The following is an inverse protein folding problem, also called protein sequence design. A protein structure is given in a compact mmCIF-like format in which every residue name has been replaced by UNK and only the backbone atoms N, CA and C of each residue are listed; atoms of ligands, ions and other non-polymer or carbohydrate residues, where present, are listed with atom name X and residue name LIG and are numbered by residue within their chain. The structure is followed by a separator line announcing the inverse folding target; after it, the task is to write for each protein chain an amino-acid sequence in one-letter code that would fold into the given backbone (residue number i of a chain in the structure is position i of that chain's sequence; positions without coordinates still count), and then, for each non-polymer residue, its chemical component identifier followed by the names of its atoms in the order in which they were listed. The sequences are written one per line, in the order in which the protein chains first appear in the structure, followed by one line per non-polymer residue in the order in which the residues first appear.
data_IF_474168204626
#
_entry.id   IF_474168204626
#
_cell.length_a   1.000
_cell.length_b   1.000
_cell.length_c   1.000
_cell.angle_alpha   90.00
_cell.angle_beta   90.00
_cell.angle_gamma   90.00
#
_symmetry.space_group_name_H-M   'P 1'
#
loop_
_entity.id
_entity.type
_entity.pdbx_description
1 polymer ?
#
# COMPACT_ATOMS: atom_id res chain seq x y z
N UNK A 1 -14.75 -25.70 -7.88
CA UNK A 1 -15.78 -25.15 -7.43
C UNK A 1 -16.86 -24.18 -6.73
N UNK A 2 -15.21 -23.80 -5.94
CA UNK A 2 -15.67 -22.61 -5.02
C UNK A 2 -15.05 -20.91 -5.48
N UNK A 3 -14.35 -21.25 -6.50
CA UNK A 3 -13.83 -19.48 -7.21
C UNK A 3 -15.06 -18.84 -7.79
N UNK A 4 -16.58 -18.90 -7.83
CA UNK A 4 -17.26 -18.91 -8.39
C UNK A 4 -18.07 -18.08 -7.38
N UNK A 5 -17.52 -17.58 -6.37
CA UNK A 5 -19.24 -17.50 -5.38
C UNK A 5 -19.02 -15.56 -4.92
N UNK A 6 -17.67 -15.48 -5.42
CA UNK A 6 -17.41 -13.92 -4.35
C UNK A 6 -17.54 -13.05 -5.80
N UNK A 7 -17.81 -13.20 -7.15
CA UNK A 7 -17.99 -11.89 -8.39
C UNK A 7 -18.90 -11.96 -9.11
N UNK A 8 -19.98 -12.32 -8.17
CA UNK A 8 -21.75 -12.74 -9.13
C UNK A 8 -22.73 -11.82 -8.59
N UNK A 9 -22.55 -10.33 -7.45
CA UNK A 9 -23.82 -9.76 -7.09
C UNK A 9 -23.46 -8.10 -7.15
N UNK A 10 -22.67 -7.42 -7.54
CA UNK A 10 -22.29 -6.12 -7.93
C UNK A 10 -22.22 -5.39 -9.28
N UNK A 11 -22.98 -6.08 -10.32
CA UNK A 11 -22.82 -5.39 -11.48
C UNK A 11 -24.33 -4.17 -11.71
N UNK A 12 -23.90 -2.80 -11.52
CA UNK A 12 -24.97 -2.17 -12.04
C UNK A 12 -24.60 -2.25 -13.87
N UNK A 13 -26.27 -2.23 -14.52
CA UNK A 13 -26.53 -2.33 -15.59
C UNK A 13 -25.66 -1.38 -16.74
N UNK A 14 -25.02 -1.07 -17.57
CA UNK A 14 -23.93 -0.62 -18.13
C UNK A 14 -25.07 0.40 -19.27
N UNK A 15 -25.37 1.77 -18.64
CA UNK A 15 -26.07 2.45 -19.82
C UNK A 15 -25.47 2.15 -21.24
N UNK A 16 -26.64 2.16 -21.84
CA UNK A 16 -26.15 2.21 -23.77
C UNK A 16 -24.96 3.15 -24.36
N UNK A 17 -25.52 4.63 -24.01
CA UNK A 17 -25.00 5.81 -24.34
C UNK A 17 -23.46 5.54 -23.53
N UNK A 18 -23.08 4.93 -22.96
CA UNK A 18 -21.67 5.00 -22.71
C UNK A 18 -20.72 3.90 -23.67
N UNK A 19 -21.25 3.10 -24.13
CA UNK A 19 -20.46 2.38 -25.38
C UNK A 19 -20.14 3.66 -26.42
N UNK A 20 -21.34 4.30 -27.36
CA UNK A 20 -21.39 5.22 -28.40
C UNK A 20 -20.39 6.20 -28.21
N UNK A 21 -20.21 6.94 -26.75
CA UNK A 21 -19.29 7.68 -26.39
C UNK A 21 -17.55 7.07 -25.92
N UNK A 22 -17.58 6.15 -26.03
CA UNK A 22 -16.01 5.41 -26.41
C UNK A 22 -15.65 5.04 -27.81
N UNK A 23 -16.99 5.33 -28.35
CA UNK A 23 -16.17 5.06 -30.08
C UNK A 23 -15.95 6.17 -30.71
N UNK A 24 -16.86 7.50 -29.72
CA UNK A 24 -16.57 8.68 -30.18
C UNK A 24 -15.23 9.17 -30.02
N UNK A 25 -14.79 8.78 -28.97
CA UNK A 25 -13.38 9.46 -28.77
C UNK A 25 -12.29 8.52 -29.23
N UNK A 26 -12.47 7.15 -29.41
CA UNK A 26 -11.61 6.32 -30.00
C UNK A 26 -11.10 6.86 -31.54
N UNK A 27 -12.50 7.39 -32.37
CA UNK A 27 -11.98 7.78 -33.43
C UNK A 27 -11.14 9.43 -33.05
N UNK A 28 -11.26 9.91 -32.36
CA UNK A 28 -11.11 11.46 -32.49
C UNK A 28 -8.99 11.01 -31.54
N UNK A 29 -9.07 9.80 -30.99
CA UNK A 29 -7.04 9.88 -30.79
C UNK A 29 -6.39 9.16 -31.72
N UNK A 30 -7.25 8.62 -32.87
CA UNK A 30 -5.97 7.51 -33.63
C UNK A 30 -5.98 8.32 -35.23
N UNK A 31 -6.49 9.51 -35.24
CA UNK A 31 -6.40 10.17 -36.12
C UNK A 31 -5.23 11.34 -36.39
N UNK A 32 -3.82 11.19 -37.06
CA UNK A 32 -2.86 12.19 -36.88
C UNK A 32 -3.88 13.72 -37.61
N UNK A 33 -5.03 14.14 -37.17
CA UNK A 33 -5.28 14.86 -37.76
C UNK A 33 -5.13 16.32 -36.40
N UNK A 34 -5.10 17.55 -36.83
CA UNK A 34 -4.87 18.60 -36.18
C UNK A 34 -5.99 18.76 -35.83
N UNK A 35 -5.85 19.91 -34.91
CA UNK A 35 -6.70 20.39 -33.93
C UNK A 35 -8.05 21.35 -35.48
N UNK A 36 -7.17 21.63 -36.19
CA UNK A 36 -8.18 22.47 -37.36
C UNK A 36 -9.03 21.47 -38.18
N UNK A 37 -8.56 19.63 -38.24
CA UNK A 37 -9.28 19.25 -39.00
C UNK A 37 -10.35 18.24 -37.88
N UNK A 38 -9.70 18.09 -37.16
CA UNK A 38 -10.92 17.77 -35.93
C UNK A 38 -12.14 18.44 -36.22
N UNK A 39 -11.83 20.11 -35.97
CA UNK A 39 -13.09 20.72 -35.85
C UNK A 39 -14.00 20.72 -37.26
N UNK A 40 -13.31 20.81 -38.16
CA UNK A 40 -14.06 20.64 -39.56
C UNK A 40 -14.62 19.00 -39.45
N UNK A 41 -14.18 17.71 -38.97
CA UNK A 41 -15.10 16.97 -39.37
C UNK A 41 -16.21 16.96 -38.45
N UNK A 42 -16.57 17.16 -37.53
CA UNK A 42 -17.33 16.68 -36.29
C UNK A 42 -18.46 18.12 -35.90
N UNK A 43 -18.48 19.07 -36.06
CA UNK A 43 -19.60 20.06 -34.75
C UNK A 43 -19.37 21.00 -35.66
N UNK A 44 -19.49 21.56 -37.15
CA UNK A 44 -19.76 22.86 -37.97
C UNK A 44 -21.24 22.64 -38.25
N UNK A 45 -21.68 23.61 -37.48
CA UNK A 45 -23.30 24.42 -38.32
C UNK A 45 -22.49 25.49 -38.50
N UNK A 46 -22.49 25.44 -39.99
CA UNK A 46 -22.50 27.24 -40.67
C UNK A 46 -23.21 28.11 -40.45
N UNK A 47 -22.47 29.18 -39.58
CA UNK A 47 -23.05 30.24 -39.35
C UNK A 47 -21.91 31.39 -39.61
N UNK A 48 -21.73 32.02 -40.28
CA UNK A 48 -21.76 33.74 -40.58
C UNK A 48 -19.90 34.04 -40.36
N UNK A 49 -19.26 34.25 -41.42
CA UNK A 49 -18.19 34.85 -41.63
C UNK A 49 -18.21 36.56 -41.48
N UNK A 50 -17.74 36.87 -40.18
CA UNK A 50 -17.37 38.54 -40.47
C UNK A 50 -15.85 38.43 -39.44
N UNK A 51 -14.79 38.50 -40.19
CA UNK A 51 -13.65 38.62 -39.66
C UNK A 51 -13.37 40.00 -38.29
N UNK A 52 -13.25 38.87 -37.21
CA UNK A 52 -12.07 39.86 -36.28
C UNK A 52 -11.25 38.94 -35.84
N UNK A 53 -10.26 38.71 -35.47
CA UNK A 53 -8.89 38.75 -35.09
C UNK A 53 -9.29 38.19 -33.65
N UNK A 54 -9.89 36.99 -33.58
CA UNK A 54 -10.35 36.94 -31.83
C UNK A 54 -8.60 36.03 -31.21
N UNK A 55 -8.39 37.06 -29.87
CA UNK A 55 -7.45 36.25 -29.34
C UNK A 55 -7.80 34.95 -28.52
N UNK A 56 -7.09 34.50 -28.13
CA UNK A 56 -7.02 32.58 -27.51
C UNK A 56 -7.69 33.71 -26.45
N UNK A 57 -9.05 32.57 -25.97
CA UNK A 57 -9.16 32.80 -24.23
C UNK A 57 -7.86 32.38 -23.80
N UNK A 58 -7.79 33.33 -22.58
CA UNK A 58 -6.24 33.66 -21.61
C UNK A 58 -6.31 31.88 -20.75
N UNK A 59 -8.04 31.34 -20.41
CA UNK A 59 -8.09 30.33 -20.42
C UNK A 59 -7.84 29.15 -20.98
N UNK A 60 -7.72 28.61 -22.25
CA UNK A 60 -7.25 28.23 -23.09
C UNK A 60 -5.52 28.26 -23.12
N UNK A 61 -5.07 29.68 -23.40
CA UNK A 61 -3.24 29.07 -23.48
C UNK A 61 -3.15 28.72 -21.48
N UNK A 62 -3.51 29.15 -20.82
CA UNK A 62 -3.46 28.88 -19.23
C UNK A 62 -3.26 26.81 -19.04
N UNK A 63 -4.55 26.22 -19.81
CA UNK A 63 -4.58 25.42 -19.67
C UNK A 63 -3.46 24.19 -20.76
N UNK A 64 -3.04 24.86 -22.21
CA UNK A 64 -2.01 24.32 -22.44
C UNK A 64 -0.70 24.35 -21.92
N UNK A 65 -0.42 25.28 -21.35
CA UNK A 65 0.94 25.21 -20.62
C UNK A 65 0.83 24.14 -19.14
N UNK A 66 -0.18 24.46 -18.38
CA UNK A 66 -0.47 23.44 -17.23
C UNK A 66 0.00 22.33 -17.96
N UNK A 67 -0.63 21.62 -18.96
CA UNK A 67 -0.49 20.63 -19.52
C UNK A 67 0.66 20.17 -19.82
N UNK A 68 1.25 21.23 -20.73
CA UNK A 68 2.90 20.91 -21.16
C UNK A 68 3.59 20.75 -20.31
N UNK A 69 3.97 21.38 -18.66
CA UNK A 69 4.38 21.18 -17.79
C UNK A 69 3.71 19.77 -17.28
N UNK A 70 3.11 19.32 -16.93
CA UNK A 70 2.81 18.14 -16.34
C UNK A 70 3.46 16.63 -17.31
N UNK A 71 3.74 16.98 -18.82
CA UNK A 71 3.89 16.15 -19.74
C UNK A 71 5.31 16.13 -19.52
N UNK A 72 5.74 17.22 -19.51
CA UNK A 72 7.27 17.22 -19.29
C UNK A 72 8.22 16.55 -18.07
N UNK A 73 7.55 17.33 -17.21
CA UNK A 73 7.91 16.45 -15.78
C UNK A 73 7.90 15.34 -15.68
N UNK A 74 6.59 14.81 -16.14
CA UNK A 74 6.43 13.19 -15.89
C UNK A 74 7.58 12.34 -17.39
N UNK A 75 7.95 12.94 -17.95
CA UNK A 75 8.32 12.01 -19.14
C UNK A 75 10.15 12.42 -18.22
N UNK A 76 10.76 13.33 -17.93
CA UNK A 76 11.93 13.33 -17.18
C UNK A 76 11.67 12.59 -15.75
N UNK A 77 10.77 12.35 -15.18
CA UNK A 77 10.50 11.71 -13.61
C UNK A 77 9.52 10.22 -13.57
N UNK A 78 9.64 9.89 -15.25
CA UNK A 78 9.25 8.30 -15.13
C UNK A 78 9.93 7.05 -15.63
N UNK A 79 10.34 6.19 -14.53
CA UNK A 79 11.88 4.93 -15.13
C UNK A 79 10.75 3.82 -15.63
N UNK A 80 11.01 3.16 -16.32
CA UNK A 80 11.24 1.65 -16.62
C UNK A 80 11.81 0.96 -15.62
N UNK A 81 11.01 -0.11 -14.80
CA UNK A 81 11.34 -0.87 -14.04
C UNK A 81 11.38 -2.29 -14.77
N UNK A 82 12.15 -3.08 -14.12
CA UNK A 82 12.49 -4.20 -14.37
C UNK A 82 12.88 -4.80 -12.44
N UNK A 83 11.54 -5.35 -11.86
CA UNK A 83 11.89 -5.61 -10.67
C UNK A 83 12.70 -6.79 -10.31
N UNK A 84 13.86 -7.36 -10.98
CA UNK A 84 14.86 -8.58 -11.18
C UNK A 84 16.02 -7.66 -11.00
N UNK A 85 15.82 -6.43 -11.51
CA UNK A 85 17.23 -5.48 -11.32
C UNK A 85 17.52 -4.34 -9.92
N UNK A 86 18.34 -4.60 -9.41
CA UNK A 86 18.14 -3.57 -8.48
C UNK A 86 17.95 -2.23 -9.19
N UNK A 87 17.01 -1.03 -7.76
CA UNK A 87 16.44 0.09 -8.27
C UNK A 87 18.15 1.15 -8.00
N UNK A 88 18.10 1.82 -8.73
CA UNK A 88 19.35 3.10 -8.42
C UNK A 88 18.22 4.21 -7.57
N UNK A 89 19.41 5.56 -7.05
CA UNK A 89 19.10 6.21 -6.44
C UNK A 89 18.27 7.61 -7.58
N UNK A 90 18.41 7.67 -8.89
CA UNK A 90 18.10 8.36 -10.04
C UNK A 90 16.59 7.50 -10.30
N UNK A 91 16.02 6.45 -10.05
CA UNK A 91 14.83 5.63 -10.09
C UNK A 91 13.90 6.29 -9.45
N UNK A 92 14.04 6.37 -8.20
CA UNK A 92 13.52 6.29 -6.83
C UNK A 92 13.00 8.00 -6.52
N UNK A 93 13.88 8.70 -7.07
CA UNK A 93 14.39 10.25 -6.53
C UNK A 93 14.06 10.77 -5.48
N UNK A 94 13.17 11.53 -4.97
CA UNK A 94 13.18 12.24 -3.60
C UNK A 94 12.86 11.06 -2.60
N UNK A 95 14.34 10.35 -1.40
CA UNK A 95 13.84 9.84 -0.69
C UNK A 95 14.23 10.08 0.71
N UNK A 96 14.27 11.33 1.39
CA UNK A 96 14.26 12.19 2.47
C UNK A 96 12.81 11.80 3.60
N UNK A 97 12.34 10.58 3.36
CA UNK A 97 11.28 10.45 4.41
C UNK A 97 11.73 8.96 5.68
N UNK A 98 11.28 8.56 6.58
CA UNK A 98 11.37 7.97 7.35
C UNK A 98 10.25 6.86 7.26
N UNK A 99 8.88 6.76 6.91
CA UNK A 99 8.23 5.80 6.67
C UNK A 99 8.17 5.53 4.61
N UNK A 100 8.07 4.57 4.29
CA UNK A 100 7.72 4.25 3.00
C UNK A 100 6.94 3.29 3.28
N UNK A 101 5.57 3.76 2.37
CA UNK A 101 4.65 2.70 2.42
C UNK A 101 4.17 1.88 0.75
N UNK A 102 4.40 1.03 0.41
CA UNK A 102 4.05 0.89 -0.85
C UNK A 102 2.47 0.14 -1.10
N UNK A 103 1.57 0.40 -2.48
CA UNK A 103 0.19 0.29 -2.27
C UNK A 103 0.05 -1.61 -2.61
N UNK A 104 -0.46 -2.17 -2.21
CA UNK A 104 -0.85 -3.25 -2.91
C UNK A 104 -2.20 -3.82 -3.31
N UNK A 105 -2.39 -4.40 -4.49
CA UNK A 105 -3.99 -5.21 -4.35
C UNK A 105 -3.15 -6.54 -4.29
N UNK A 106 -4.25 -7.31 -3.08
CA UNK A 106 -3.50 -8.65 -2.70
C UNK A 106 -3.97 -9.70 -3.60
N UNK A 107 -2.65 -10.91 -3.82
CA UNK A 107 -2.82 -12.15 -4.95
C UNK A 107 -2.37 -11.56 -6.68
N UNK A 108 -1.80 -10.55 -6.48
CA UNK A 108 -1.01 -9.85 -7.64
C UNK A 108 0.08 -10.82 -7.84
N UNK A 109 1.05 -11.38 -8.75
CA UNK A 109 2.14 -11.67 -8.98
C UNK A 109 3.42 -11.20 -8.62
N UNK A 110 3.10 -10.03 -9.41
CA UNK A 110 4.30 -8.77 -9.35
C UNK A 110 4.69 -8.27 -7.81
N UNK A 111 3.42 -8.11 -6.74
CA UNK A 111 3.55 -7.86 -5.48
C UNK A 111 5.07 -8.46 -4.64
N UNK A 112 5.50 -9.51 -5.26
CA UNK A 112 6.44 -9.85 -3.77
C UNK A 112 7.46 -9.50 -4.52
N UNK A 113 7.89 -9.60 -5.91
CA UNK A 113 9.21 -8.67 -6.76
C UNK A 113 9.12 -7.18 -6.14
N UNK A 114 7.76 -7.03 -6.15
CA UNK A 114 8.33 -5.39 -6.10
C UNK A 114 8.45 -5.12 -4.80
N UNK A 115 7.98 -5.65 -3.63
CA UNK A 115 8.46 -5.62 -1.99
C UNK A 115 9.83 -5.83 -2.15
N UNK A 116 10.17 -7.18 -2.53
CA UNK A 116 12.04 -7.08 -2.58
C UNK A 116 12.32 -6.22 -3.36
N UNK A 117 12.24 -5.64 -4.37
CA UNK A 117 13.19 -4.93 -5.00
C UNK A 117 13.51 -3.01 -3.75
N UNK A 118 12.13 -2.73 -4.16
CA UNK A 118 11.79 -1.76 -2.73
C UNK A 118 12.51 -1.92 -1.62
N UNK A 119 12.12 -3.20 -0.56
CA UNK A 119 13.22 -3.39 0.35
C UNK A 119 14.23 -3.16 0.59
N UNK A 120 14.73 -3.60 -0.69
CA UNK A 120 16.59 -3.89 -0.72
C UNK A 120 16.84 -2.40 -1.11
N UNK A 121 16.38 -1.97 -2.49
CA UNK A 121 16.91 -0.47 -2.22
C UNK A 121 16.44 0.75 -1.38
N UNK A 122 15.35 0.34 -0.59
CA UNK A 122 15.08 1.22 0.66
C UNK A 122 16.29 0.65 2.05
N UNK A 123 16.56 -0.81 2.02
CA UNK A 123 17.74 -1.02 2.77
C UNK A 123 19.43 -0.83 2.58
N UNK A 124 19.48 -0.75 1.79
CA UNK A 124 20.90 -0.59 1.44
C UNK A 124 21.15 1.34 1.37
N UNK A 125 20.02 1.40 0.85
CA UNK A 125 20.22 3.08 -0.10
C UNK A 125 19.76 4.11 1.19
N UNK A 126 18.64 3.60 1.90
CA UNK A 126 17.89 4.68 2.82
C UNK A 126 18.20 4.22 4.25
N UNK A 127 18.55 3.39 4.86
CA UNK A 127 18.91 2.42 5.93
C UNK A 127 17.55 1.95 6.70
N UNK A 128 16.69 1.90 5.44
CA UNK A 128 15.24 0.61 6.50
C UNK A 128 15.94 -0.33 6.85
N UNK A 129 15.64 -0.54 7.96
CA UNK A 129 15.76 -1.92 8.91
C UNK A 129 14.40 -2.66 9.49
N UNK A 130 13.03 -1.74 9.18
CA UNK A 130 11.93 -2.42 9.57
C UNK A 130 10.99 -2.83 8.98
N UNK A 131 10.64 -3.76 8.43
CA UNK A 131 9.45 -4.65 7.71
C UNK A 131 8.79 -4.32 8.37
N UNK A 132 7.83 -3.33 7.71
CA UNK A 132 5.82 -3.55 8.41
C UNK A 132 5.22 -4.53 8.00
N UNK A 133 4.09 -5.12 8.30
CA UNK A 133 3.74 -5.94 7.65
C UNK A 133 2.17 -5.83 7.93
N UNK A 134 0.97 -6.21 7.22
CA UNK A 134 -0.55 -5.52 7.55
C UNK A 134 -0.66 -7.59 8.02
N UNK A 135 -0.27 -7.61 9.36
CA UNK A 135 -0.95 -8.55 10.42
C UNK A 135 -0.68 -8.30 11.78
N UNK A 136 -1.28 -8.97 12.42
CA UNK A 136 -0.98 -8.95 14.16
C UNK A 136 0.16 -8.48 14.47
N UNK A 137 0.34 -8.13 15.95
CA UNK A 137 1.24 -7.47 16.42
C UNK A 137 2.13 -9.15 16.95
N UNK A 138 1.15 -10.03 17.12
CA UNK A 138 1.30 -11.59 17.96
C UNK A 138 1.86 -12.22 16.49
N UNK A 139 1.11 -12.36 15.31
CA UNK A 139 1.22 -12.90 13.98
C UNK A 139 2.49 -12.79 13.68
N UNK A 140 2.95 -11.53 13.95
CA UNK A 140 4.28 -11.02 13.73
C UNK A 140 5.17 -11.93 14.24
N UNK A 141 5.60 -12.19 15.21
CA UNK A 141 6.50 -12.28 16.16
C UNK A 141 6.61 -13.83 15.77
N UNK A 142 5.86 -14.58 15.41
CA UNK A 142 6.83 -15.51 14.20
C UNK A 142 7.48 -15.50 13.30
N UNK A 143 7.08 -14.85 12.56
CA UNK A 143 8.58 -14.27 11.37
C UNK A 143 9.77 -13.78 11.97
N UNK A 144 9.30 -13.11 12.99
CA UNK A 144 10.61 -12.45 13.84
C UNK A 144 12.03 -13.50 14.42
N UNK A 145 10.64 -13.86 14.91
CA UNK A 145 11.38 -15.35 15.64
C UNK A 145 11.86 -16.81 14.06
N UNK A 146 11.34 -16.56 13.10
CA UNK A 146 11.47 -17.01 11.83
C UNK A 146 12.86 -16.37 11.18
N UNK A 147 13.39 -14.98 11.11
CA UNK A 147 14.36 -14.58 10.59
C UNK A 147 15.22 -14.58 11.65
N UNK A 148 15.36 -14.63 13.38
CA UNK A 148 16.31 -14.99 14.17
C UNK A 148 16.80 -16.16 13.98
N UNK A 149 16.14 -17.57 13.77
CA UNK A 149 16.66 -18.37 13.83
C UNK A 149 16.37 -19.32 12.77
N UNK A 150 15.68 -19.25 11.31
CA UNK A 150 15.55 -20.00 10.28
C UNK A 150 14.77 -21.29 10.72
N UNK A 151 14.64 -21.35 11.74
CA UNK A 151 13.55 -22.60 11.76
C UNK A 151 12.31 -22.63 10.73
N UNK A 152 11.93 -23.24 10.13
CA UNK A 152 10.67 -22.82 9.29
C UNK A 152 9.33 -23.56 9.78
N UNK A 153 8.81 -23.82 10.87
CA UNK A 153 8.27 -24.32 11.77
C UNK A 153 7.50 -22.83 11.88
N UNK A 154 8.34 -21.69 12.68
CA UNK A 154 7.75 -20.61 12.65
C UNK A 154 7.05 -19.91 11.72
N UNK A 155 7.80 -19.81 10.32
CA UNK A 155 7.57 -19.41 9.03
C UNK A 155 5.97 -20.39 8.66
N UNK A 156 6.48 -21.43 9.22
CA UNK A 156 4.87 -22.33 8.46
C UNK A 156 3.53 -21.81 9.65
N UNK A 157 3.85 -21.28 10.28
CA UNK A 157 2.64 -20.79 11.40
C UNK A 157 1.93 -19.56 10.73
N UNK A 158 2.84 -18.65 9.90
CA UNK A 158 2.72 -17.65 9.61
C UNK A 158 2.02 -17.98 8.46
N UNK A 159 2.26 -18.84 7.28
CA UNK A 159 2.09 -19.02 5.68
C UNK A 159 0.69 -19.87 6.05
N UNK A 160 -0.08 -19.94 7.23
CA UNK A 160 -1.31 -20.74 7.30
C UNK A 160 -2.00 -19.80 7.08
N UNK A 161 -1.56 -18.30 7.54
CA UNK A 161 -2.90 -16.85 7.24
C UNK A 161 -3.19 -16.29 5.97
N UNK A 162 -1.49 -16.98 5.15
CA UNK A 162 -1.52 -16.76 3.57
C UNK A 162 -2.85 -16.95 2.78
N UNK A 163 -3.26 -18.13 2.76
CA UNK A 163 -4.07 -18.88 1.97
C UNK A 163 -3.60 -18.99 1.06
N UNK A 164 -4.05 -18.29 -0.69
CA UNK A 164 -3.41 -18.73 -1.81
C UNK A 164 -2.09 -18.02 -2.15
N UNK A 165 -1.60 -17.14 -1.58
CA UNK A 165 -0.54 -16.25 -1.72
C UNK A 165 0.68 -16.78 -0.43
N UNK A 166 0.50 -18.55 0.11
CA UNK A 166 1.48 -18.87 0.77
C UNK A 166 2.92 -18.98 0.06
N UNK A 167 2.58 -19.39 -1.33
CA UNK A 167 4.31 -20.20 -1.51
C UNK A 167 4.69 -18.55 -1.80
N UNK A 168 4.01 -17.53 -2.39
CA UNK A 168 4.59 -16.56 -2.63
C UNK A 168 5.60 -15.81 -1.57
N UNK A 169 4.74 -16.06 -0.23
CA UNK A 169 5.00 -15.19 0.95
C UNK A 169 6.12 -15.92 1.61
N UNK A 170 6.48 -17.39 0.95
CA UNK A 170 7.25 -18.39 1.55
C UNK A 170 8.44 -17.80 1.03
N UNK A 171 8.56 -17.56 0.05
CA UNK A 171 9.39 -17.31 -0.78
C UNK A 171 10.07 -16.13 -0.73
N UNK A 172 9.40 -15.06 -0.22
CA UNK A 172 9.85 -13.77 -0.39
C UNK A 172 10.35 -13.33 1.77
N UNK A 173 10.14 -14.53 2.27
CA UNK A 173 10.69 -14.49 3.59
C UNK A 173 11.96 -15.59 4.08
N UNK A 174 12.36 -16.12 3.38
CA UNK A 174 13.37 -17.24 3.27
C UNK A 174 14.39 -16.66 2.22
N UNK A 175 14.16 -15.36 1.43
CA UNK A 175 15.36 -14.66 0.60
C UNK A 175 15.04 -13.22 1.80
N UNK A 176 14.39 -12.78 2.76
CA UNK A 176 14.71 -12.06 3.83
C UNK A 176 15.29 -12.60 4.86
N UNK A 177 15.06 -13.83 5.25
CA UNK A 177 15.75 -14.61 6.14
C UNK A 177 17.34 -14.47 5.66
N UNK A 178 17.26 -14.71 4.62
CA UNK A 178 19.07 -15.22 3.98
C UNK A 178 20.06 -13.82 3.75
N UNK A 179 18.91 -12.87 3.34
CA UNK A 179 19.05 -11.11 2.98
C UNK A 179 19.67 -10.70 4.30
N UNK A 180 19.02 -11.01 5.18
CA UNK A 180 19.22 -10.56 6.31
C UNK A 180 20.60 -10.79 7.47
N UNK A 181 20.44 -12.04 7.49
CA UNK A 181 21.97 -13.07 7.14
C UNK A 181 23.16 -12.25 6.74
N UNK A 182 23.02 -12.19 5.78
CA UNK A 182 24.44 -11.41 4.86
C UNK A 182 24.21 -9.46 5.81
N UNK A 183 23.17 -9.36 5.89
CA UNK A 183 23.64 -8.05 6.27
C UNK A 183 23.49 -7.55 7.67
N UNK A 184 24.14 -8.76 8.28
CA UNK A 184 24.51 -8.85 10.03
C UNK A 184 23.04 -8.97 10.90
N UNK A 185 22.03 -9.39 10.50
CA UNK A 185 21.43 -9.72 11.38
C UNK A 185 20.30 -8.25 11.82
N UNK A 186 20.18 -7.39 11.26
CA UNK A 186 19.67 -6.16 11.43
C UNK A 186 18.68 -5.67 11.39
N UNK A 187 17.84 -6.23 10.68
CA UNK A 187 16.23 -6.45 10.02
C UNK A 187 15.49 -6.88 10.36
N UNK A 188 14.30 -6.05 11.14
CA UNK A 188 13.44 -6.33 12.05
C UNK A 188 12.10 -6.48 11.55
N UNK A 189 11.07 -7.30 11.28
CA UNK A 189 9.74 -7.40 11.42
C UNK A 189 8.43 -7.27 12.28
N UNK A 190 7.90 -5.69 11.86
CA UNK A 190 6.47 -5.71 12.84
C UNK A 190 5.62 -5.49 12.19
N UNK A 191 3.99 -5.62 12.75
CA UNK A 191 2.65 -5.88 12.80
C UNK A 191 1.90 -4.68 13.18
N UNK A 192 1.13 -4.53 11.61
CA UNK A 192 0.49 -3.14 11.98
C UNK A 192 -1.23 -3.75 11.92
N UNK A 193 -1.12 -4.80 11.67
CA UNK A 193 -3.23 -5.22 11.81
C UNK A 193 -3.42 -5.80 12.94
N UNK A 194 -4.43 -5.86 12.59
CA UNK A 194 -4.99 -6.87 13.93
C UNK A 194 -5.32 -8.31 14.10
N UNK A 195 -5.14 -9.14 15.29
CA UNK A 195 -4.69 -10.21 15.45
C UNK A 195 -6.14 -11.20 14.36
N UNK A 196 -5.24 -11.94 13.10
CA UNK A 196 -6.98 -12.65 12.57
C UNK A 196 -6.92 -13.62 12.79
N UNK A 197 -5.67 -14.49 13.37
CA UNK A 197 -5.98 -15.77 13.83
C UNK A 197 -5.27 -15.82 15.37
N UNK A 198 -5.57 -15.71 16.30
CA UNK A 198 -5.70 -16.01 17.54
C UNK A 198 -4.91 -17.20 18.28
N UNK A 199 -4.66 -17.98 17.27
CA UNK A 199 -3.80 -19.57 17.49
C UNK A 199 -2.50 -19.13 16.74
N UNK A 200 -2.08 -18.47 16.08
CA UNK A 200 -1.29 -17.96 15.33
C UNK A 200 -0.34 -16.62 16.19
N UNK A 201 -1.08 -15.89 16.83
CA UNK A 201 -1.06 -14.94 17.69
C UNK A 201 -0.35 -15.20 19.45
N UNK A 202 -1.11 -16.78 19.71
CA UNK A 202 -0.13 -17.38 21.01
C UNK A 202 1.16 -18.40 20.76
N UNK A 203 0.87 -18.70 19.43
CA UNK A 203 2.84 -19.16 19.06
C UNK A 203 3.27 -17.39 18.97
N UNK A 204 3.09 -16.97 18.71
CA UNK A 204 4.12 -15.01 18.40
C UNK A 204 4.24 -15.27 19.81
N UNK A 205 3.61 -15.39 21.27
CA UNK A 205 3.14 -15.39 22.26
C UNK A 205 4.62 -16.21 23.23
N UNK A 206 4.40 -17.42 22.35
CA UNK A 206 5.24 -18.48 22.69
C UNK A 206 6.72 -17.91 22.28
N UNK A 207 7.21 -17.23 21.00
CA UNK A 207 8.32 -16.98 20.25
C UNK A 207 8.90 -16.16 21.44
N UNK A 208 7.74 -15.01 22.27
CA UNK A 208 8.16 -13.89 23.34
C UNK A 208 8.65 -14.68 24.65
N UNK A 209 8.14 -15.67 24.69
CA UNK A 209 8.65 -16.27 26.18
C UNK A 209 10.10 -16.85 26.44
N UNK A 210 10.23 -16.69 27.23
CA UNK A 210 12.05 -17.45 27.82
C UNK A 210 11.18 -18.70 28.54
N UNK A 211 11.53 -19.54 27.85
CA UNK A 211 11.18 -20.45 28.72
C UNK A 211 11.88 -21.84 29.79
N UNK A 212 12.92 -20.78 29.96
CA UNK A 212 13.92 -21.27 30.69
C UNK A 212 13.41 -20.57 32.37
N UNK A 213 12.51 -19.34 31.93
CA UNK A 213 12.34 -18.75 33.00
C UNK A 213 11.19 -19.58 33.98
N UNK A 214 11.00 -20.23 35.33
CA UNK A 214 10.43 -20.53 36.03
C UNK A 214 9.28 -19.44 36.10
N UNK A 215 7.77 -19.51 35.83
CA UNK A 215 6.90 -18.56 36.08
C UNK A 215 5.88 -18.46 37.57
N UNK A 216 5.69 -17.42 37.94
CA UNK A 216 4.97 -17.88 39.06
C UNK A 216 3.37 -18.25 39.13
N UNK A 217 3.25 -19.20 40.56
CA UNK A 217 2.36 -20.00 40.35
C UNK A 217 0.53 -19.24 40.15
N UNK A 218 0.70 -18.42 40.24
CA UNK A 218 -0.52 -17.59 39.92
C UNK A 218 -0.54 -17.54 38.13
N UNK A 219 0.51 -17.69 37.17
CA UNK A 219 0.46 -17.73 36.01
C UNK A 219 0.95 -19.17 35.01
N UNK A 220 1.45 -19.83 36.02
CA UNK A 220 1.58 -21.09 35.76
C UNK A 220 0.77 -22.29 34.61
N UNK A 221 -0.09 -22.14 35.14
CA UNK A 221 -1.18 -22.82 34.05
C UNK A 221 -1.36 -22.27 32.99
N UNK A 222 -1.14 -20.83 32.71
CA UNK A 222 -1.12 -20.04 31.43
C UNK A 222 0.48 -20.68 30.63
N UNK A 223 1.62 -20.38 31.51
CA UNK A 223 2.90 -20.59 30.63
C UNK A 223 3.12 -22.25 30.24
N UNK A 224 2.11 -22.87 31.04
CA UNK A 224 2.12 -24.13 30.89
C UNK A 224 1.39 -24.94 29.30
N UNK A 225 0.49 -23.86 29.51
CA UNK A 225 -0.36 -24.00 28.11
C UNK A 225 0.43 -23.81 26.82
N UNK A 226 1.36 -22.89 27.04
CA UNK A 226 2.06 -22.16 25.82
C UNK A 226 3.03 -23.19 25.65
N UNK A 227 3.85 -23.62 27.14
CA UNK A 227 4.93 -24.78 26.33
C UNK A 227 4.21 -25.64 25.54
N UNK A 228 3.38 -26.53 26.53
CA UNK A 228 2.96 -27.71 25.77
C UNK A 228 2.31 -27.53 24.21
N UNK A 229 2.26 -26.25 23.74
CA UNK A 229 1.52 -25.56 22.19
C UNK A 229 0.26 -25.77 22.82
N UNK A 230 -0.58 -26.11 23.50
CA UNK A 230 -2.24 -25.79 23.71
C UNK A 230 -2.51 -24.74 23.42
N UNK A 231 -2.08 -23.99 22.49
CA UNK A 231 -2.95 -22.60 22.12
C UNK A 231 -4.18 -22.46 22.38
N UNK A 232 -5.02 -23.27 22.19
CA UNK A 232 -6.32 -22.48 22.42
C UNK A 232 -6.61 -22.19 23.90
N UNK A 233 -6.09 -23.45 25.02
CA UNK A 233 -6.11 -23.17 27.06
C UNK A 233 -5.59 -21.77 27.13
N UNK A 234 -4.06 -21.60 26.16
CA UNK A 234 -3.28 -20.55 26.02
C UNK A 234 -4.33 -19.43 26.46
N UNK A 235 -4.76 -19.10 24.75
CA UNK A 235 -5.57 -18.01 24.51
C UNK A 235 -6.63 -17.92 26.00
N UNK A 236 -7.43 -18.84 26.34
CA UNK A 236 -8.43 -18.56 27.13
C UNK A 236 -7.93 -18.26 28.49
N UNK A 237 -6.55 -18.51 28.94
CA UNK A 237 -6.01 -18.12 30.36
C UNK A 237 -5.55 -17.11 30.56
N UNK A 238 -4.81 -16.67 29.05
CA UNK A 238 -4.19 -15.01 28.27
C UNK A 238 -5.34 -13.73 29.22
N UNK A 239 -6.31 -13.69 28.97
CA UNK A 239 -6.87 -12.95 29.65
C UNK A 239 -7.00 -12.58 30.99
N UNK A 240 -7.64 -13.51 31.78
CA UNK A 240 -7.32 -13.87 33.04
C UNK A 240 -6.17 -13.05 33.58
N UNK A 241 -4.93 -13.80 32.62
CA UNK A 241 -3.34 -13.37 33.73
C UNK A 241 -3.37 -12.05 33.21
N UNK A 242 -3.37 -11.47 31.77
CA UNK A 242 -3.41 -9.86 31.72
C UNK A 242 -4.02 -9.40 32.93
N UNK A 243 -5.53 -9.37 33.09
CA UNK A 243 -6.39 -8.71 33.58
C UNK A 243 -5.89 -8.61 35.26
N UNK A 244 -5.56 -9.46 35.94
CA UNK A 244 -5.30 -9.94 37.17
C UNK A 244 -4.20 -10.10 38.06
N UNK A 245 -3.15 -10.69 36.60
CA UNK A 245 -1.43 -10.89 37.74
C UNK A 245 -0.78 -9.89 36.38
N UNK A 246 -0.82 -8.77 36.06
CA UNK A 246 0.20 -8.14 35.44
C UNK A 246 1.21 -8.13 35.66
N UNK A 247 1.99 -8.06 37.18
CA UNK A 247 2.70 -8.29 37.66
C UNK A 247 4.21 -9.13 37.45
N UNK A 248 3.04 -10.69 37.68
CA UNK A 248 3.46 -11.87 37.20
C UNK A 248 3.52 -11.71 35.79
N UNK A 249 3.03 -11.23 34.72
CA UNK A 249 3.28 -11.66 33.16
C UNK A 249 4.44 -10.29 33.51
N UNK A 250 4.55 -9.67 33.52
CA UNK A 250 5.64 -8.52 33.70
C UNK A 250 7.17 -9.21 33.84
N UNK A 251 7.00 -9.65 35.13
CA UNK A 251 8.22 -10.06 35.55
C UNK A 251 8.68 -11.69 34.65
N UNK A 252 7.22 -12.23 34.08
CA UNK A 252 7.88 -13.32 33.45
C UNK A 252 8.59 -13.24 32.00
N UNK A 253 7.71 -11.85 30.92
CA UNK A 253 8.31 -11.68 29.89
C UNK A 253 9.41 -10.78 29.80
N UNK A 254 9.74 -10.29 30.99
CA UNK A 254 10.55 -9.04 30.80
C UNK A 254 10.40 -8.16 30.01
N UNK A 255 11.81 -8.18 29.34
CA UNK A 255 11.60 -7.24 28.21
C UNK A 255 10.59 -7.07 26.93
N UNK A 256 10.08 -8.16 27.06
CA UNK A 256 9.15 -8.41 26.06
C UNK A 256 7.51 -8.48 26.33
N UNK A 257 7.13 -7.83 27.88
CA UNK A 257 6.27 -7.67 27.91
C UNK A 257 5.43 -6.24 27.67
N UNK A 258 5.96 -5.14 26.84
CA UNK A 258 5.45 -4.28 26.18
C UNK A 258 4.88 -4.68 24.84
N UNK A 259 5.14 -5.98 24.09
CA UNK A 259 4.68 -6.87 22.79
C UNK A 259 3.69 -7.22 23.59
N UNK A 260 3.65 -8.43 24.49
CA UNK A 260 2.49 -9.00 25.11
C UNK A 260 1.45 -7.79 25.50
N UNK A 261 1.89 -6.71 25.61
CA UNK A 261 0.83 -5.17 26.07
C UNK A 261 -0.20 -5.14 24.91
N UNK A 262 0.92 -4.76 23.70
CA UNK A 262 0.34 -4.44 22.65
C UNK A 262 -0.18 -5.14 22.12
N UNK A 263 -0.10 -6.56 22.03
CA UNK A 263 -0.55 -8.06 21.66
C UNK A 263 -2.22 -8.23 21.91
N UNK A 264 -2.06 -7.78 23.74
CA UNK A 264 -3.47 -8.27 24.66
C UNK A 264 -4.32 -6.84 24.16
N UNK A 265 -3.95 -5.48 23.77
CA UNK A 265 -4.49 -4.52 22.97
C UNK A 265 -5.02 -4.94 21.98
N UNK A 266 -4.46 -5.24 20.99
CA UNK A 266 -4.48 -5.72 19.66
C UNK A 266 -5.79 -6.54 19.81
N UNK A 267 -5.82 -7.46 21.08
CA UNK A 267 -6.85 -8.75 20.80
C UNK A 267 -8.48 -8.14 21.21
N UNK A 268 -7.77 -6.65 21.56
CA UNK A 268 -9.67 -6.20 22.17
C UNK A 268 -10.24 -4.72 21.07
N UNK A 269 -8.96 -5.16 19.89
CA UNK A 269 -9.73 -3.86 18.84
C UNK A 269 -11.43 -3.62 18.44
N UNK A 270 -11.76 -4.95 18.52
CA UNK A 270 -13.53 -4.88 18.57
C UNK A 270 -14.27 -4.15 19.45
N UNK A 271 -13.36 -4.12 20.70
CA UNK A 271 -13.99 -3.66 21.49
C UNK A 271 -14.33 -2.05 21.72
N UNK A 272 -12.55 -2.11 21.60
CA UNK A 272 -11.88 -0.41 21.64
C UNK A 272 -12.61 0.31 20.80
N UNK A 273 -12.44 0.01 19.31
CA UNK A 273 -13.30 0.56 17.96
C UNK A 273 -14.63 0.03 17.78
N UNK A 274 -15.70 -0.51 18.92
CA UNK A 274 -16.76 -0.44 18.52
C UNK A 274 -17.60 0.13 17.88
N UNK A 275 -18.17 0.19 16.58
CA UNK A 275 -19.04 0.64 16.04
C UNK A 275 -18.41 1.49 14.47
N UNK A 276 -17.22 2.09 14.76
CA UNK A 276 -16.16 2.30 14.24
C UNK A 276 -16.08 1.56 12.56
N UNK A 277 -16.23 2.35 11.46
CA UNK A 277 -15.96 1.58 9.88
C UNK A 277 -14.34 1.85 9.98
N UNK A 278 -13.52 2.80 10.19
CA UNK A 278 -12.04 2.89 10.25
C UNK A 278 -11.23 2.06 11.50
N UNK A 279 -11.99 0.83 11.76
CA UNK A 279 -11.45 0.21 13.16
C UNK A 279 -10.14 -0.21 13.07
N UNK A 280 -9.83 -0.94 11.44
CA UNK A 280 -8.95 -1.38 10.99
C UNK A 280 -7.46 -0.19 11.03
N UNK A 281 -7.84 0.72 10.74
CA UNK A 281 -6.67 1.53 10.03
C UNK A 281 -6.53 2.46 11.72
N UNK A 282 -6.97 2.94 12.26
CA UNK A 282 -7.01 2.93 13.95
C UNK A 282 -6.48 2.28 14.47
N UNK A 283 -6.66 0.83 14.23
CA UNK A 283 -5.45 -0.32 14.77
C UNK A 283 -3.95 -0.13 14.32
N UNK A 284 -3.73 0.42 12.85
CA UNK A 284 -3.02 0.70 12.49
C UNK A 284 -1.90 1.34 13.18
N UNK A 285 -2.32 2.36 13.37
CA UNK A 285 -1.91 3.63 13.83
C UNK A 285 -1.53 3.37 15.55
N UNK A 286 -1.97 2.68 16.23
CA UNK A 286 -1.78 2.13 17.61
C UNK A 286 -0.66 1.24 17.67
N UNK A 287 -0.77 0.62 16.62
CA UNK A 287 0.63 -0.43 16.09
C UNK A 287 1.76 0.39 16.15
N UNK A 288 1.34 1.28 14.90
CA UNK A 288 2.35 1.89 14.55
C UNK A 288 3.40 2.86 15.63
N UNK A 289 2.01 3.97 16.40
CA UNK A 289 2.89 4.20 17.33
C UNK A 289 3.37 3.38 18.78
N UNK A 290 3.18 2.35 18.35
CA UNK A 290 4.34 1.02 19.53
C UNK A 290 5.55 0.78 18.78
N UNK A 291 5.63 0.48 17.71
CA UNK A 291 6.71 0.42 16.55
C UNK A 291 7.48 1.32 16.82
N UNK A 292 6.66 2.58 16.43
CA UNK A 292 7.94 4.14 16.89
C UNK A 292 8.47 4.34 18.00
N UNK A 293 7.83 3.72 18.63
CA UNK A 293 8.68 3.69 19.78
C UNK A 293 9.96 2.80 20.57
N UNK A 294 9.58 1.42 19.85
CA UNK A 294 10.28 0.42 19.64
C UNK A 294 11.64 0.50 18.91
N UNK A 295 11.44 1.63 18.03
CA UNK A 295 12.63 1.50 17.39
C UNK A 295 12.79 3.43 16.73
N UNK A 296 13.04 3.75 18.27
CA UNK A 296 12.87 5.27 17.72
C UNK A 296 13.95 5.79 16.39
N UNK A 297 14.62 5.38 15.95
CA UNK A 297 15.75 6.02 15.40
C UNK A 297 15.77 5.42 14.08
N UNK A 298 15.00 4.16 13.87
CA UNK A 298 14.72 3.41 12.44
C UNK A 298 13.95 3.99 11.61
N UNK A 299 14.31 3.87 10.38
CA UNK A 299 13.41 3.80 9.07
C UNK A 299 12.17 2.69 8.44
N UNK A 300 11.46 2.65 7.90
CA UNK A 300 10.66 1.69 8.09
C UNK A 300 9.85 1.46 6.98
N UNK A 301 9.95 0.19 6.20
CA UNK A 301 9.34 0.32 5.23
C UNK A 301 8.17 -0.81 4.98
N UNK A 302 7.12 -0.45 4.61
CA UNK A 302 5.45 -1.30 4.16
C UNK A 302 5.22 -2.04 3.16
N UNK A 303 4.58 -2.85 2.55
CA UNK A 303 3.67 -3.01 1.57
C UNK A 303 2.28 -3.42 2.49
N UNK A 304 1.48 -2.75 1.70
CA UNK A 304 -0.06 -2.86 2.20
C UNK A 304 -1.06 -2.51 1.56
N UNK A 305 -1.95 -2.54 1.48
CA UNK A 305 -3.39 -2.64 0.73
C UNK A 305 -3.42 -1.00 0.42
N UNK A 306 -3.93 -0.90 -0.79
CA UNK A 306 -3.54 0.65 -1.39
C UNK A 306 -4.39 1.69 -0.43
N UNK A 307 -5.90 1.37 -0.47
CA UNK A 307 -6.41 1.55 0.70
C UNK A 307 -5.73 2.52 2.18
N UNK A 308 -4.67 1.73 2.55
CA UNK A 308 -4.43 1.72 3.79
C UNK A 308 -2.91 3.25 3.59
N UNK A 309 -2.47 2.90 2.36
CA UNK A 309 -1.49 3.92 2.29
C UNK A 309 -1.74 5.44 1.42
N UNK A 310 -2.98 5.58 0.91
CA UNK A 310 -3.52 6.64 0.50
C UNK A 310 -3.02 7.61 1.88
N UNK A 311 -2.26 9.06 1.42
CA UNK A 311 -2.49 10.17 2.26
C UNK A 311 -3.92 11.06 2.56
N UNK A 312 -4.88 10.88 1.62
CA UNK A 312 -6.09 11.60 1.36
C UNK A 312 -7.10 10.27 1.25
N UNK A 313 -8.33 10.96 1.68
CA UNK A 313 -9.53 10.42 1.57
C UNK A 313 -10.37 10.48 0.42
N UNK A 314 -10.62 8.85 -0.18
CA UNK A 314 -11.38 8.42 -1.29
C UNK A 314 -12.76 8.68 -0.81
N UNK A 315 -13.38 8.43 -1.92
CA UNK A 315 -14.90 9.01 -2.17
C UNK A 315 -15.49 7.29 -2.69
N UNK A 316 -15.69 6.44 -1.51
CA UNK A 316 -15.78 5.15 -2.26
C UNK A 316 -17.26 4.97 -2.33
N UNK A 317 -18.21 5.29 -3.29
CA UNK A 317 -19.57 5.12 -3.58
C UNK A 317 -20.24 5.75 -2.44
N UNK A 318 -21.17 4.91 -1.54
CA UNK A 318 -21.86 5.49 -0.41
C UNK A 318 -21.17 5.38 0.87
N UNK A 319 -19.85 5.53 0.92
CA UNK A 319 -19.04 5.93 2.19
C UNK A 319 -18.28 7.35 2.12
N UNK A 320 -19.46 8.08 2.91
CA UNK A 320 -19.12 9.45 2.21
C UNK A 320 -17.86 9.70 3.17
N UNK A 321 -16.58 10.19 3.22
CA UNK A 321 -15.67 10.90 3.46
C UNK A 321 -15.11 11.12 5.31
N UNK A 322 -15.63 10.35 6.29
CA UNK A 322 -15.47 10.35 7.53
C UNK A 322 -14.39 8.89 7.67
N UNK A 323 -13.73 8.69 6.90
CA UNK A 323 -13.18 7.33 6.75
C UNK A 323 -11.67 7.57 7.04
N UNK A 324 -11.14 7.98 7.97
CA UNK A 324 -9.76 7.48 8.42
C UNK A 324 -8.24 6.58 8.49
N UNK A 325 -7.59 6.65 7.08
CA UNK A 325 -6.78 5.87 6.47
C UNK A 325 -5.71 5.67 6.98
N UNK A 326 -5.35 4.37 7.15
CA UNK A 326 -3.52 4.37 8.02
C UNK A 326 -2.43 5.79 7.68
N UNK A 327 -2.45 6.03 6.22
CA UNK A 327 -1.21 6.84 5.50
C UNK A 327 -1.82 8.03 5.86
N UNK A 328 -3.36 8.27 5.76
CA UNK A 328 -3.55 10.12 6.53
C UNK A 328 -3.28 10.06 7.76
N UNK A 329 -3.29 9.09 8.50
CA UNK A 329 -3.37 8.95 9.88
C UNK A 329 -1.74 9.34 10.70
N UNK A 330 -0.82 8.32 9.46
CA UNK A 330 0.12 8.70 9.87
C UNK A 330 0.97 10.04 9.25
N UNK A 331 0.65 10.36 8.32
CA UNK A 331 1.18 11.72 7.83
C UNK A 331 -0.14 12.77 8.40
N UNK A 332 -0.58 12.59 9.05
CA UNK A 332 -1.80 13.44 9.75
C UNK A 332 -1.08 14.59 10.91
N UNK A 333 -1.69 15.20 11.14
CA UNK A 333 -1.37 16.61 12.28
C UNK A 333 -1.13 15.32 13.43
N UNK A 334 -0.27 16.19 14.35
CA UNK A 334 0.00 15.21 15.61
C UNK A 334 0.88 13.98 15.22
N UNK A 335 1.10 13.66 14.34
CA UNK A 335 1.59 12.02 14.18
C UNK A 335 3.30 11.74 13.89
N UNK A 336 3.66 11.82 15.11
CA UNK A 336 5.41 11.80 15.24
C UNK A 336 6.35 11.72 14.06
N UNK A 337 5.54 10.97 12.76
CA UNK A 337 6.27 10.96 11.65
C UNK A 337 5.72 11.99 10.44
N UNK A 338 4.84 13.28 10.76
CA UNK A 338 4.14 14.11 10.05
C UNK A 338 4.88 14.81 9.06
N UNK A 339 5.32 14.31 7.60
CA UNK A 339 5.67 15.41 6.51
C UNK A 339 6.96 14.33 6.13
N UNK A 340 7.01 12.70 7.27
CA UNK A 340 8.24 12.13 6.98
C UNK A 340 7.66 10.97 6.39
N UNK A 341 6.67 10.92 5.49
CA UNK A 341 5.93 9.38 4.85
C UNK A 341 6.13 9.71 3.65
N UNK A 342 6.47 8.76 2.71
CA UNK A 342 6.47 8.33 1.68
C UNK A 342 5.27 7.70 1.30
N UNK A 343 4.64 8.13 0.44
CA UNK A 343 3.19 6.66 -0.01
C UNK A 343 3.76 6.69 -1.67
N UNK A 344 3.68 5.59 -1.94
CA UNK A 344 3.36 5.12 -3.30
C UNK A 344 2.43 4.16 -3.59
N UNK A 345 1.17 4.72 -4.29
CA UNK A 345 0.41 3.94 -4.62
C UNK A 345 0.51 3.06 -6.03
N UNK A 346 -0.06 2.11 -5.84
CA UNK A 346 0.22 0.88 -7.10
C UNK A 346 -0.93 1.32 -7.96
N UNK A 347 -0.79 0.90 -9.23
CA UNK A 347 -2.08 0.89 -9.90
C UNK A 347 -1.87 -0.41 -11.18
N UNK A 348 -2.20 -1.22 -11.01
CA UNK A 348 -2.46 -2.42 -12.13
C UNK A 348 -2.83 -2.02 -12.91
N UNK A 349 -2.66 -2.90 -14.31
CA UNK A 349 -3.23 -2.33 -16.10
C UNK A 349 -2.84 -3.37 -16.80
N UNK A 350 -3.58 -3.17 -17.77
CA UNK A 350 -3.01 -4.23 -19.23
C UNK A 350 -2.34 -3.06 -20.49
N UNK A 351 -1.23 -3.42 -20.81
CA UNK A 351 -1.13 -3.28 -22.20
C UNK A 351 -1.82 -3.10 -23.23
N UNK A 352 -2.42 -2.33 -23.68
CA UNK A 352 -3.20 -2.24 -25.16
C UNK A 352 -2.51 -2.11 -26.06
N UNK A 353 -3.33 -2.47 -27.40
CA UNK A 353 -2.23 -1.86 -28.39
C UNK A 353 -2.27 -0.27 -28.56
N UNK A 354 -3.21 0.17 -27.77
CA UNK A 354 -3.37 1.94 -28.28
C UNK A 354 -3.30 2.51 -26.38
N UNK A 355 -2.83 2.01 -25.27
CA UNK A 355 -1.98 2.21 -24.55
C UNK A 355 -2.78 1.66 -23.33
N UNK A 356 -3.04 2.01 -21.85
CA UNK A 356 -3.15 1.99 -20.64
C UNK A 356 -4.67 0.96 -20.97
N UNK A 357 -4.86 0.27 -20.49
CA UNK A 357 -6.19 -0.55 -20.56
C UNK A 357 -6.21 -0.99 -18.60
N UNK A 358 -7.43 -0.57 -18.31
CA UNK A 358 -8.34 -0.74 -17.11
C UNK A 358 -9.17 -1.48 -16.79
N UNK A 359 -8.90 -2.99 -16.71
CA UNK A 359 -10.26 -3.79 -16.88
C UNK A 359 -10.65 -4.02 -14.86
N UNK A 360 -9.91 -3.70 -14.36
CA UNK A 360 -10.23 -3.73 -12.41
C UNK A 360 -10.98 -3.05 -12.05
N UNK A 361 -11.38 -3.23 -10.85
CA UNK A 361 -12.38 -2.09 -10.15
C UNK A 361 -11.26 -1.37 -9.44
N UNK A 362 -10.21 -1.40 -9.47
CA UNK A 362 -8.97 -0.32 -8.73
C UNK A 362 -8.55 0.63 -9.55
N UNK A 363 -9.14 0.30 -10.85
CA UNK A 363 -8.62 1.29 -12.09
C UNK A 363 -10.05 2.35 -12.07
N UNK A 364 -10.72 2.13 -11.44
CA UNK A 364 -11.61 3.35 -11.51
C UNK A 364 -11.30 4.48 -10.55
N UNK A 365 -10.30 4.50 -9.95
CA UNK A 365 -9.82 5.56 -8.88
C UNK A 365 -9.45 6.72 -10.11
N UNK A 366 -8.30 6.45 -10.97
CA UNK A 366 -7.26 6.66 -11.57
C UNK A 366 -7.52 7.18 -13.18
N UNK A 367 -7.59 7.90 -13.88
CA UNK A 367 -7.73 8.39 -14.98
C UNK A 367 -6.36 7.72 -15.91
N UNK A 368 -6.54 6.68 -16.42
CA UNK A 368 -5.68 6.13 -17.10
C UNK A 368 -5.15 6.46 -18.50
N UNK A 369 -6.01 7.29 -19.04
CA UNK A 369 -6.06 7.97 -20.55
C UNK A 369 -4.93 9.43 -19.81
N UNK A 370 -5.23 9.74 -19.16
CA UNK A 370 -4.38 11.34 -18.85
C UNK A 370 -3.13 10.95 -18.01
N UNK A 371 -2.78 9.62 -17.61
CA UNK A 371 -2.26 8.98 -17.50
C UNK A 371 -0.89 8.39 -18.51
N UNK A 372 -1.49 7.63 -19.69
CA UNK A 372 -0.63 7.54 -20.83
C UNK A 372 -0.51 8.34 -21.85
N UNK A 373 -1.17 9.49 -21.65
CA UNK A 373 -0.58 10.32 -22.28
C UNK A 373 0.08 11.24 -22.08
N UNK A 374 0.58 11.39 -20.37
CA UNK A 374 1.63 11.82 -19.66
C UNK A 374 2.69 11.57 -19.79
N UNK A 375 2.46 10.15 -19.26
CA UNK A 375 4.18 9.69 -19.75
C UNK A 375 4.46 9.30 -20.81
N UNK A 376 3.81 9.45 -21.50
CA UNK A 376 4.20 9.35 -23.32
C UNK A 376 3.76 7.38 -23.58
N UNK A 377 3.69 7.50 -25.51
CA UNK A 377 3.85 5.79 -25.35
C UNK A 377 5.03 5.07 -25.88
N UNK A 378 6.30 5.86 -25.81
CA UNK A 378 7.77 5.43 -25.76
C UNK A 378 7.88 4.51 -24.37
N UNK A 379 7.12 5.11 -23.29
CA UNK A 379 7.38 4.83 -21.80
C UNK A 379 6.43 3.40 -21.82
N UNK A 380 5.24 3.42 -22.12
CA UNK A 380 4.49 1.82 -22.25
C UNK A 380 4.93 1.00 -23.29
N UNK A 381 5.65 1.10 -24.03
CA UNK A 381 6.41 0.20 -25.47
C UNK A 381 7.68 -0.40 -24.65
N UNK A 382 8.01 0.22 -23.81
CA UNK A 382 9.38 -0.53 -23.19
C UNK A 382 9.10 -1.80 -22.68
N UNK A 383 8.04 -2.45 -22.26
CA UNK A 383 7.34 -3.92 -22.05
C UNK A 383 8.12 -3.84 -20.10
N UNK A 384 8.40 -3.08 -19.97
CA UNK A 384 8.91 -2.55 -17.90
C UNK A 384 7.29 -2.33 -17.34
N UNK A 385 7.51 -2.13 -16.08
CA UNK A 385 7.01 -1.82 -15.25
C UNK A 385 7.21 0.09 -15.12
N UNK A 386 6.14 0.54 -14.40
CA UNK A 386 6.80 2.18 -14.45
C UNK A 386 6.93 2.75 -13.14
N UNK A 387 7.54 3.37 -12.48
CA UNK A 387 7.96 3.74 -11.49
C UNK A 387 7.72 5.30 -11.53
N UNK A 388 6.91 6.07 -11.14
CA UNK A 388 6.56 7.92 -10.85
C UNK A 388 7.46 8.51 -9.69
N UNK A 389 8.48 8.91 -9.89
CA UNK A 389 8.39 10.17 -9.16
C UNK A 389 7.69 11.43 -9.30
N UNK A 390 6.71 11.65 -8.34
CA UNK A 390 5.69 12.79 -8.05
C UNK A 390 6.71 14.08 -7.27
N UNK A 391 7.25 13.54 -6.39
CA UNK A 391 7.65 14.79 -5.28
C UNK A 391 9.11 15.33 -5.66
N UNK A 392 9.80 15.05 -6.93
CA UNK A 392 11.01 15.60 -7.30
C UNK A 392 10.57 17.22 -7.39
N UNK A 393 11.70 18.09 -7.65
CA UNK A 393 12.60 19.47 -7.66
C UNK A 393 11.42 19.91 -8.73
N UNK A 394 10.57 20.98 -8.80
CA UNK A 394 9.63 21.43 -9.98
C UNK A 394 8.31 20.56 -10.25
N UNK A 395 7.88 19.71 -9.39
CA UNK A 395 6.79 18.98 -9.00
C UNK A 395 5.39 19.84 -9.64
N UNK A 396 4.67 19.82 -10.76
CA UNK A 396 3.38 20.61 -10.94
C UNK A 396 2.43 19.78 -9.62
N UNK A 397 2.83 18.94 -9.00
CA UNK A 397 1.58 17.73 -8.60
C UNK A 397 1.80 18.54 -6.94
N UNK A 398 2.22 19.17 -6.25
CA UNK A 398 2.05 20.63 -5.27
C UNK A 398 0.45 20.88 -5.45
N UNK A 399 0.14 21.48 -6.99
CA UNK A 399 -1.23 22.18 -6.86
C UNK A 399 -1.84 21.98 -7.77
N UNK A 400 -1.92 20.84 -8.80
CA UNK A 400 -2.38 19.80 -9.69
C UNK A 400 -2.63 18.56 -9.37
N UNK A 401 -4.00 17.81 -9.35
CA UNK A 401 -4.25 16.03 -9.34
C UNK A 401 -3.87 15.42 -11.07
N UNK A 402 -4.80 15.81 -11.60
CA UNK A 402 -4.88 15.24 -13.05
C UNK A 402 -4.91 13.81 -13.55
N UNK A 403 -4.03 12.71 -12.03
CA UNK A 403 -4.53 11.24 -12.55
C UNK A 403 -5.50 10.95 -11.51
N UNK A 404 -6.15 11.23 -10.42
CA UNK A 404 -7.11 10.27 -9.76
C UNK A 404 -8.49 11.37 -10.58
N UNK A 405 -9.26 10.53 -10.58
CA UNK A 405 -10.65 11.17 -11.31
C UNK A 405 -11.37 11.69 -10.61
N UNK A 406 -11.69 12.76 -10.78
CA UNK A 406 -12.71 14.30 -9.59
C UNK A 406 -13.44 13.46 -8.81
N UNK A 407 -14.33 12.04 -9.55
CA UNK A 407 -15.71 11.61 -8.95
C UNK A 407 -15.36 10.79 -7.62
N UNK A 408 -13.83 10.54 -7.67
CA UNK A 408 -13.61 9.71 -6.47
C UNK A 408 -13.08 10.21 -5.42
N UNK A 409 -12.25 11.58 -5.32
CA UNK A 409 -12.12 12.23 -4.73
C UNK A 409 -12.93 12.74 -3.79
N UNK A 410 -12.89 12.70 -2.29
CA UNK A 410 -13.71 13.25 -1.24
C UNK A 410 -13.69 14.90 -0.73
N UNK A 411 -12.19 15.69 -1.57
CA UNK A 411 -11.96 16.71 -1.70
C UNK A 411 -11.59 16.96 -2.78
N UNK A 412 -11.58 17.74 -3.46
CA UNK A 412 -10.37 18.50 -4.47
C UNK A 412 -9.21 18.84 -4.05
N UNK A 413 -8.14 17.83 -4.36
CA UNK A 413 -6.91 18.11 -3.38
C UNK A 413 -5.69 17.98 -4.64
N UNK A 414 -4.50 18.43 -4.78
CA UNK A 414 -3.07 17.98 -5.21
C UNK A 414 -2.80 16.32 -5.40
N UNK A 415 -2.51 15.94 -6.39
CA UNK A 415 -1.75 14.52 -6.36
C UNK A 415 -1.00 14.13 -4.97
N UNK A 416 -0.10 15.43 -5.03
CA UNK A 416 0.70 15.17 -3.79
C UNK A 416 0.51 15.33 -2.22
N UNK A 417 -0.71 15.33 -2.31
CA UNK A 417 -1.83 15.16 -0.76
C UNK A 417 -2.23 13.98 -0.78
N UNK A 418 -1.99 12.88 -2.03
CA UNK A 418 -2.29 11.36 -1.69
C UNK A 418 -1.21 10.76 -2.16
N UNK A 419 -0.28 10.53 -2.75
CA UNK A 419 1.48 10.22 -2.51
C UNK A 419 2.19 10.78 -3.12
N UNK A 420 2.93 10.09 -2.63
CA UNK A 420 4.39 10.56 -3.07
C UNK A 420 5.17 10.22 -4.58
N UNK A 421 5.05 8.90 -5.00
CA UNK A 421 5.17 7.98 -6.08
C UNK A 421 3.98 7.05 -6.57
N UNK A 422 3.54 6.80 -7.81
CA UNK A 422 2.73 6.06 -8.34
C UNK A 422 3.67 4.62 -9.29
N UNK A 423 3.35 3.81 -9.12
CA UNK A 423 3.63 2.44 -9.44
C UNK A 423 3.16 1.69 -10.38
N UNK A 424 3.22 1.85 -12.00
CA UNK A 424 1.98 1.01 -12.69
C UNK A 424 2.74 -0.15 -13.05
N UNK A 425 1.77 -1.09 -12.88
CA UNK A 425 2.32 -2.74 -12.69
C UNK A 425 1.52 -3.59 -14.03
N UNK A 426 2.06 -3.71 -15.36
CA UNK A 426 1.18 -4.30 -16.23
C UNK A 426 1.22 -5.66 -16.00
N UNK A 427 -0.19 -6.33 -16.11
CA UNK A 427 -0.25 -7.93 -16.15
C UNK A 427 0.46 -8.52 -17.52
N UNK A 428 1.29 -9.25 -17.00
CA UNK A 428 2.38 -10.42 -18.16
C UNK A 428 1.31 -11.18 -18.66
N UNK A 429 0.74 -10.88 -19.55
CA UNK A 429 -0.02 -12.43 -20.81
C UNK A 429 0.83 -13.28 -20.62
N UNK A 430 0.10 -14.00 -19.19
CA UNK A 430 -0.27 -15.68 -19.70
C UNK A 430 -0.22 -16.36 -20.93
#
# INVERSE_FOLDING_TARGET
RQRQMCIRDSRPMMDPDWAANIAVLQNFLYTDMTAEEAIAAGTATPETADGEETAVPETVEVQSKKNDTVHTYLKDNTTPIYWDYPLEDADFGNADYRVFLAGETRGQPQNTAMRKALFQYLHEQQGVNVQLVETGVGETQVLEQYLRTGDENWLNHYLKLQGSCADAEAEYWRWLYQYNRQQGGTIHVAGLGTERNTVVSMYGLLALADTEIEPAESIADFVQALRDENMTTALQLFKTAMEEQPDAMADYFGDAYAQVQQLYANLQVNTTYKGRLDRDDLAMMDNMNFVLRQYPDDKFFGQLSNGHVTQSAWKDGNYIANYSRFGMLLNGEGSPVQGEVCSMLTIYTQRGSNGLLGDDAENDYYDLNALAEAVGKEFIATGADLFLALDNEDTPYTEQNGLIKPEVQAEEKPLMDYCQKLIVLFDTEN
#
